data_IF_203874708024
#
_entry.id   IF_203874708024
#
_cell.length_a   1.000
_cell.length_b   1.000
_cell.length_c   1.000
_cell.angle_alpha   90.00
_cell.angle_beta   90.00
_cell.angle_gamma   90.00
#
_symmetry.space_group_name_H-M   'P 1'
#
loop_
_entity.id
_entity.type
_entity.pdbx_description
1 polymer ?
#
# COMPACT_ATOMS: atom_id res chain seq x y z
N UNK A 1 1.79 25.42 1.99
CA UNK A 1 0.73 24.84 2.88
C UNK A 1 0.72 23.46 2.26
N UNK A 2 0.12 22.55 2.95
CA UNK A 2 0.47 21.37 2.67
C UNK A 2 -0.84 20.45 1.90
N UNK A 3 -0.89 19.93 0.92
CA UNK A 3 -1.84 18.64 0.43
C UNK A 3 -2.97 17.82 1.29
N UNK A 4 -3.82 18.09 1.39
CA UNK A 4 -4.47 17.01 1.96
C UNK A 4 -4.56 15.47 1.81
N UNK A 5 -4.77 14.81 2.57
CA UNK A 5 -4.22 13.19 1.94
C UNK A 5 -4.82 12.70 1.23
N UNK A 6 -6.16 13.26 0.92
CA UNK A 6 -7.43 13.06 -0.34
C UNK A 6 -6.63 13.29 -1.65
N UNK A 7 -5.82 14.68 -1.80
CA UNK A 7 -5.38 15.56 -2.68
C UNK A 7 -3.98 14.60 -3.66
N UNK A 8 -3.63 13.90 -2.51
CA UNK A 8 -2.57 13.10 -2.57
C UNK A 8 -3.30 11.58 -2.93
N UNK A 9 -4.18 11.15 -2.56
CA UNK A 9 -4.18 9.99 -3.28
C UNK A 9 -4.72 9.81 -4.70
N UNK A 10 -5.65 10.83 -4.72
CA UNK A 10 -6.43 11.75 -6.40
C UNK A 10 -4.84 11.96 -7.43
N UNK A 11 -3.84 12.66 -6.81
CA UNK A 11 -2.51 13.03 -7.80
C UNK A 11 -1.78 11.57 -7.56
N UNK A 12 -2.02 10.98 -7.37
CA UNK A 12 -0.85 9.48 -7.28
C UNK A 12 -1.26 8.35 -8.32
N UNK A 13 -3.04 8.16 -7.95
CA UNK A 13 -3.58 7.40 -9.15
C UNK A 13 -3.75 8.40 -10.51
N UNK A 14 -4.09 9.51 -10.81
CA UNK A 14 -3.55 10.36 -11.90
C UNK A 14 -2.38 10.45 -12.75
N UNK A 15 -1.33 9.96 -12.02
CA UNK A 15 0.36 10.35 -11.93
C UNK A 15 1.07 8.96 -13.05
N UNK A 16 1.21 9.03 -14.20
CA UNK A 16 1.82 8.41 -15.14
C UNK A 16 2.68 7.96 -14.63
N UNK A 17 3.90 8.84 -13.56
CA UNK A 17 5.12 8.09 -13.26
C UNK A 17 4.65 7.26 -12.19
N UNK A 18 3.85 7.26 -11.40
CA UNK A 18 3.34 6.70 -10.13
C UNK A 18 2.38 5.19 -10.98
N UNK A 19 1.91 5.14 -11.84
CA UNK A 19 1.70 3.98 -12.40
C UNK A 19 2.97 3.05 -12.85
N UNK A 20 4.36 3.84 -13.31
CA UNK A 20 5.34 2.75 -13.16
C UNK A 20 6.34 2.10 -11.97
N UNK A 21 5.90 3.18 -10.96
CA UNK A 21 6.47 2.94 -9.59
C UNK A 21 6.01 1.30 -8.94
N UNK A 22 7.23 0.87 -8.55
CA UNK A 22 6.99 -0.75 -7.60
C UNK A 22 6.85 -0.68 -6.06
N UNK A 23 6.65 -1.35 -5.57
CA UNK A 23 6.68 -1.52 -4.08
C UNK A 23 7.89 -1.59 -3.36
N UNK A 24 8.71 -2.00 -4.11
CA UNK A 24 10.38 -2.00 -4.10
C UNK A 24 10.91 -0.72 -3.74
N UNK A 25 10.50 0.48 -4.10
CA UNK A 25 10.98 1.33 -4.21
C UNK A 25 10.37 2.83 -3.43
N UNK A 26 9.17 2.05 -2.68
CA UNK A 26 8.75 2.69 -1.57
C UNK A 26 9.28 2.86 -0.43
N UNK A 27 10.20 1.24 -0.19
CA UNK A 27 10.36 0.69 0.88
C UNK A 27 11.68 1.53 1.52
N UNK A 28 11.46 1.64 3.14
CA UNK A 28 12.66 2.21 3.82
C UNK A 28 14.43 1.57 3.11
N UNK A 29 15.02 2.21 2.62
CA UNK A 29 16.21 1.81 1.79
C UNK A 29 17.07 1.21 3.35
N UNK A 30 17.14 1.77 4.75
CA UNK A 30 17.82 1.13 5.82
C UNK A 30 17.60 -0.03 5.83
N UNK A 31 16.32 -0.63 5.84
CA UNK A 31 16.07 -1.99 5.92
C UNK A 31 16.41 -3.26 4.86
N UNK A 32 16.52 -4.20 5.13
CA UNK A 32 17.05 -5.66 4.91
C UNK A 32 16.09 -5.67 3.30
N UNK A 33 16.40 -6.03 2.38
CA UNK A 33 15.35 -6.24 0.94
C UNK A 33 14.59 -7.58 1.51
N UNK A 34 13.31 -7.41 1.42
CA UNK A 34 12.13 -8.58 1.87
C UNK A 34 12.85 -9.72 1.04
N UNK A 35 13.50 -10.48 1.32
CA UNK A 35 13.52 -12.07 1.11
C UNK A 35 12.87 -13.25 0.61
N UNK A 36 11.14 -13.19 0.80
CA UNK A 36 10.02 -14.20 0.46
C UNK A 36 9.14 -13.74 -0.28
N UNK A 37 8.36 -14.25 -1.21
CA UNK A 37 7.21 -14.20 -1.73
C UNK A 37 6.12 -13.97 -0.67
N UNK A 38 6.03 -14.41 0.44
CA UNK A 38 5.08 -14.33 1.51
C UNK A 38 5.52 -13.04 2.07
N UNK A 39 6.33 -12.80 2.51
CA UNK A 39 6.92 -10.88 2.74
C UNK A 39 6.24 -10.03 1.75
N UNK A 40 6.75 -10.54 0.09
CA UNK A 40 6.41 -9.35 -0.95
C UNK A 40 4.77 -9.24 -0.36
N UNK A 41 4.15 -10.12 -0.20
CA UNK A 41 2.32 -10.31 -0.35
C UNK A 41 1.81 -9.65 0.72
N UNK A 42 2.38 -9.47 2.19
CA UNK A 42 2.23 -9.59 3.42
C UNK A 42 2.15 -8.13 2.98
N UNK A 43 3.47 -7.48 2.79
CA UNK A 43 3.80 -5.89 2.46
C UNK A 43 2.57 -5.56 1.46
N UNK A 44 2.73 -5.76 0.52
CA UNK A 44 1.12 -5.08 -0.56
C UNK A 44 0.13 -5.21 -0.36
N UNK A 45 -0.22 -6.33 1.12
CA UNK A 45 -1.35 -6.09 1.55
C UNK A 45 -1.92 -5.04 2.78
N UNK A 46 -0.48 -4.47 3.32
CA UNK A 46 -0.19 -3.58 4.54
C UNK A 46 -0.58 -2.49 3.59
N UNK A 47 0.15 -1.55 2.78
CA UNK A 47 -0.06 -1.05 1.10
C UNK A 47 -1.93 -0.75 0.88
N UNK A 48 -2.32 -1.71 0.83
CA UNK A 48 -3.77 -1.54 0.50
C UNK A 48 -3.78 -1.26 1.77
N UNK A 49 -4.16 -1.42 2.55
CA UNK A 49 -4.80 -1.04 4.08
C UNK A 49 -4.39 0.06 4.33
N UNK A 50 -3.79 0.38 4.70
CA UNK A 50 -3.00 2.17 4.45
C UNK A 50 -3.80 3.16 3.40
N UNK A 51 -3.89 2.31 2.01
CA UNK A 51 -4.55 3.80 0.94
C UNK A 51 -6.07 3.50 1.43
N UNK A 52 -6.39 2.45 2.09
CA UNK A 52 -8.05 2.41 2.47
C UNK A 52 -7.98 3.32 3.95
N UNK A 53 -7.07 3.48 4.32
CA UNK A 53 -7.45 4.17 6.16
C UNK A 53 -6.86 5.81 5.44
N UNK A 54 -6.04 6.13 4.19
CA UNK A 54 -5.98 7.46 3.60
C UNK A 54 -6.95 8.00 3.11
N UNK A 55 -8.30 6.89 2.16
CA UNK A 55 -9.39 7.71 1.84
C UNK A 55 -10.00 9.01 2.18
N UNK A 56 -10.26 10.43 1.55
CA UNK A 56 -10.43 11.53 1.67
C UNK A 56 -11.98 11.53 2.38
N UNK A 57 -12.55 10.11 2.09
CA UNK A 57 -14.02 10.19 3.10
C UNK A 57 -14.07 9.12 4.47
N UNK A 58 -14.47 9.95 5.28
CA UNK A 58 -14.25 9.69 6.55
C UNK A 58 -15.26 8.34 6.54
N UNK A 59 -15.90 8.08 6.46
CA UNK A 59 -17.36 7.12 6.29
C UNK A 59 -16.50 5.34 5.67
N UNK A 60 -15.47 5.98 4.66
CA UNK A 60 -15.07 4.90 3.71
C UNK A 60 -13.58 4.44 4.36
N UNK A 61 -13.12 5.16 5.53
CA UNK A 61 -11.92 4.55 5.93
C UNK A 61 -12.64 3.85 7.09
N UNK A 62 -11.63 2.41 7.52
CA UNK A 62 -11.73 1.22 8.16
C UNK A 62 -11.52 1.67 9.82
N UNK A 63 -12.41 1.38 10.38
CA UNK A 63 -12.31 1.43 11.91
C UNK A 63 -10.62 0.80 12.63
N UNK A 64 -10.08 1.67 13.53
CA UNK A 64 -8.85 0.35 13.81
C UNK A 64 -9.44 -0.55 14.52
N UNK A 65 -10.12 -1.14 14.78
CA UNK A 65 -10.87 -2.45 15.30
C UNK A 65 -10.67 -3.37 13.76
N UNK A 66 -11.11 -2.92 12.53
CA UNK A 66 -10.96 -3.40 11.36
C UNK A 66 -10.27 -3.91 10.95
N UNK A 67 -8.77 -2.77 10.61
CA UNK A 67 -7.67 -2.65 10.50
C UNK A 67 -6.67 -3.87 11.43
N UNK A 68 -6.79 -3.84 12.88
CA UNK A 68 -5.87 -4.77 13.58
C UNK A 68 -6.63 -5.97 13.21
N UNK A 69 -7.85 -6.25 12.82
CA UNK A 69 -8.42 -7.61 12.48
C UNK A 69 -7.68 -8.33 11.06
N UNK A 70 -7.44 -7.10 10.13
CA UNK A 70 -6.91 -7.72 8.91
C UNK A 70 -5.30 -8.09 9.28
N UNK A 71 -4.74 -7.12 10.05
CA UNK A 71 -3.63 -8.01 10.28
C UNK A 71 -3.14 -9.17 10.99
N UNK A 72 -4.28 -9.45 11.85
CA UNK A 72 -4.32 -10.53 12.38
C UNK A 72 -4.42 -11.60 11.64
N UNK A 73 -4.83 -11.43 10.32
CA UNK A 73 -5.62 -12.43 9.46
C UNK A 73 -4.76 -12.35 8.01
N UNK A 74 -3.63 -11.57 7.87
CA UNK A 74 -3.01 -11.30 6.71
C UNK A 74 -2.73 -12.42 5.48
N UNK A 75 -3.98 -12.81 4.92
CA UNK A 75 -3.83 -13.01 4.00
C UNK A 75 -2.62 -12.53 2.58
N UNK A 76 -1.22 -13.29 2.55
CA UNK A 76 -0.82 -13.05 1.46
C UNK A 76 -1.79 -13.70 0.05
N UNK A 77 -2.11 -12.82 -0.76
CA UNK A 77 -2.70 -12.99 -1.91
C UNK A 77 -1.85 -13.15 -2.97
N UNK A 78 -0.73 -12.65 -2.90
CA UNK A 78 0.14 -12.01 -4.14
C UNK A 78 1.61 -12.84 -3.86
N UNK A 79 1.68 -13.72 -4.69
CA UNK A 79 2.90 -14.82 -4.95
C UNK A 79 4.06 -14.16 -6.00
N UNK A 80 4.27 -12.81 -6.20
CA UNK A 80 5.64 -12.28 -7.07
C UNK A 80 6.00 -11.17 -6.33
N UNK A 81 7.06 -11.49 -6.57
CA UNK A 81 8.69 -10.06 -6.10
C UNK A 81 8.13 -8.63 -5.71
N UNK A 82 8.71 -8.11 -5.17
CA UNK A 82 8.09 -6.68 -4.77
C UNK A 82 8.54 -5.69 -6.26
N UNK A 83 9.32 -5.77 -6.61
CA UNK A 83 10.02 -5.33 -8.00
C UNK A 83 8.55 -5.36 -9.40
N UNK A 84 7.92 -6.19 -8.97
CA UNK A 84 6.69 -6.65 -10.07
C UNK A 84 5.13 -6.11 -9.56
N UNK A 85 5.02 -5.42 -8.25
CA UNK A 85 4.27 -5.02 -7.75
C UNK A 85 4.24 -3.36 -8.16
N UNK A 86 2.99 -3.25 -8.99
CA UNK A 86 2.92 -1.63 -8.85
C UNK A 86 2.35 -1.01 -8.19
N UNK A 87 2.42 0.12 -7.84
CA UNK A 87 1.32 0.60 -6.12
C UNK A 87 0.25 1.09 -6.70
N UNK A 88 0.29 1.29 -8.03
CA UNK A 88 -1.09 1.09 -8.49
C UNK A 88 -2.06 -0.04 -7.81
N UNK A 89 -2.01 -0.78 -8.44
CA UNK A 89 -2.33 -2.24 -8.01
C UNK A 89 -3.15 -2.48 -6.21
N UNK A 90 -2.41 -1.54 -5.03
CA UNK A 90 -2.16 -1.29 -4.35
C UNK A 90 -3.39 -0.13 -4.12
N UNK A 91 -3.73 0.72 -4.85
CA UNK A 91 -4.87 1.78 -4.48
C UNK A 91 -5.73 1.99 -5.20
#
# INVERSE_FOLDING_TARGET
MGKHPNELLSTLSSSPYVQKFMLNEILDPLLSHPRSRKMAGDIAFIVVIAFVCLQGRPKARPTMKLVSQEFLHIKSPIAMPLHEISIMRCL
#
